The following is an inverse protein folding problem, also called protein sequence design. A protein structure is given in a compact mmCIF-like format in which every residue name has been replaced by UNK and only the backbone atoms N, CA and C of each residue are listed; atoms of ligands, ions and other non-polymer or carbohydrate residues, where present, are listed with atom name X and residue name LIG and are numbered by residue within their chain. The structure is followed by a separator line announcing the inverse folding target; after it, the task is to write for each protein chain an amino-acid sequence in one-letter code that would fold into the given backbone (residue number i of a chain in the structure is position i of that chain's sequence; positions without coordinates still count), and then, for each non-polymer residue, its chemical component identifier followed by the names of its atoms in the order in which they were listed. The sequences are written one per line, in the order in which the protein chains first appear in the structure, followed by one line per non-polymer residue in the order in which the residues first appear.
data_IF_282260514241
#
_entry.id   IF_282260514241
#
_cell.length_a   1.000
_cell.length_b   1.000
_cell.length_c   1.000
_cell.angle_alpha   90.00
_cell.angle_beta   90.00
_cell.angle_gamma   90.00
#
_symmetry.space_group_name_H-M   'P 1'
#
loop_
_entity.id
_entity.type
_entity.pdbx_description
1 polymer ?
#
# COMPACT_ATOMS: atom_id res chain seq x y z
N UNK A 1 3.39 -19.08 -5.10
CA UNK A 1 2.42 -18.88 -4.08
C UNK A 1 2.57 -17.78 -2.85
N UNK A 2 2.06 -16.47 -3.22
CA UNK A 2 2.21 -15.40 -2.16
C UNK A 2 2.93 -16.29 -0.37
N UNK A 3 3.59 -15.95 0.39
CA UNK A 3 4.00 -16.21 1.64
C UNK A 3 3.13 -14.72 1.93
N UNK A 4 2.99 -15.48 3.82
CA UNK A 4 2.11 -14.26 5.08
C UNK A 4 2.95 -13.28 4.99
N UNK A 5 4.35 -13.18 4.53
CA UNK A 5 5.16 -12.03 4.59
C UNK A 5 4.73 -11.26 3.41
N UNK A 6 5.11 -11.84 2.28
CA UNK A 6 4.34 -10.97 1.12
C UNK A 6 3.12 -10.50 1.10
N UNK A 7 1.92 -10.95 1.68
CA UNK A 7 0.60 -10.17 2.30
C UNK A 7 0.73 -9.26 3.26
N UNK A 8 1.69 -9.08 4.13
CA UNK A 8 2.32 -8.14 5.13
C UNK A 8 3.09 -6.89 4.41
N UNK A 9 3.82 -7.18 3.58
CA UNK A 9 4.77 -6.26 2.82
C UNK A 9 3.34 -5.20 2.02
N UNK A 10 2.51 -6.05 1.08
CA UNK A 10 1.47 -5.43 0.17
C UNK A 10 0.57 -4.41 1.67
N UNK A 11 0.39 -5.26 2.39
CA UNK A 11 -0.12 -4.52 3.51
C UNK A 11 0.43 -3.04 3.99
N UNK A 12 1.88 -3.09 4.35
CA UNK A 12 2.00 -1.96 4.33
C UNK A 12 2.79 -0.98 3.39
N UNK A 13 2.64 -1.40 2.22
CA UNK A 13 2.78 -0.59 1.23
C UNK A 13 1.22 0.17 1.96
N UNK A 14 0.35 -0.58 1.25
CA UNK A 14 -1.02 0.03 1.91
C UNK A 14 -1.08 1.09 2.86
N UNK A 15 -0.98 0.69 3.85
CA UNK A 15 -0.94 1.67 5.40
C UNK A 15 -0.20 2.99 5.41
N UNK A 16 1.19 2.49 4.78
CA UNK A 16 2.12 3.96 4.91
C UNK A 16 1.60 5.11 3.65
N UNK A 17 1.10 4.41 2.51
CA UNK A 17 0.18 5.29 1.92
C UNK A 17 -0.47 6.21 2.22
N UNK A 18 -1.61 5.35 3.15
CA UNK A 18 -2.47 5.91 3.64
C UNK A 18 -2.11 7.02 4.84
N UNK A 19 -1.17 6.59 5.46
CA UNK A 19 -0.35 7.00 6.92
C UNK A 19 -0.20 8.75 6.35
N UNK A 20 0.79 8.60 4.82
CA UNK A 20 1.44 9.97 4.58
C UNK A 20 0.21 10.67 3.85
N UNK A 21 -0.68 9.52 3.09
CA UNK A 21 -2.12 11.29 2.81
C UNK A 21 -2.61 11.50 4.03
N UNK A 22 -2.66 11.21 4.98
CA UNK A 22 -3.60 11.41 6.43
C UNK A 22 -2.40 12.90 6.55
N UNK A 23 -1.37 12.20 6.98
CA UNK A 23 -0.30 13.36 7.06
C UNK A 23 0.22 14.47 6.30
N UNK A 24 -0.05 14.17 5.57
CA UNK A 24 -0.44 15.88 4.61
C UNK A 24 -1.73 16.34 4.51
N UNK A 25 -3.14 15.95 4.69
CA UNK A 25 -4.35 16.28 4.52
C UNK A 25 -4.32 16.54 3.12
N UNK A 26 -4.21 15.64 2.49
CA UNK A 26 -4.16 16.10 0.79
C UNK A 26 -3.39 14.54 -0.08
N UNK A 27 -4.17 14.30 -0.63
CA UNK A 27 -3.50 13.35 -1.74
C UNK A 27 -4.67 11.88 -1.84
N UNK A 28 -4.30 11.10 -2.56
CA UNK A 28 -5.40 9.89 -3.37
C UNK A 28 -4.97 8.48 -2.68
N UNK A 29 -5.47 7.96 -1.89
CA UNK A 29 -4.79 6.69 -0.92
C UNK A 29 -5.47 5.96 -2.24
N UNK A 30 -6.48 6.11 -2.72
CA UNK A 30 -7.37 4.66 -3.60
C UNK A 30 -6.56 4.30 -5.09
N UNK A 31 -5.27 4.77 -5.25
CA UNK A 31 -4.59 4.34 -6.31
C UNK A 31 -4.18 3.57 -5.67
N UNK A 32 -2.70 3.88 -4.38
CA UNK A 32 -1.95 2.66 -3.89
C UNK A 32 -2.88 1.88 -3.18
N UNK A 33 -4.20 1.74 -2.55
CA UNK A 33 -4.90 0.64 -2.19
C UNK A 33 -5.27 -0.80 -3.09
N UNK A 34 -5.54 -0.02 -4.17
CA UNK A 34 -5.61 -0.99 -5.59
C UNK A 34 -4.24 -1.75 -6.32
N UNK A 35 -3.79 -0.47 -6.11
CA UNK A 35 -1.75 -0.71 -7.18
C UNK A 35 -1.16 -1.64 -6.02
N UNK A 36 -1.09 -1.88 -4.75
CA UNK A 36 -0.16 -1.70 -4.01
C UNK A 36 0.45 -3.81 -4.33
N UNK A 37 -0.61 -4.65 -4.75
CA UNK A 37 -0.20 -6.07 -5.07
C UNK A 37 0.92 -5.98 -6.24
N UNK A 38 0.25 -5.17 -7.50
CA UNK A 38 1.16 -5.06 -8.68
C UNK A 38 2.21 -4.23 -8.39
N UNK A 39 3.00 -3.01 -7.47
CA UNK A 39 3.57 -2.48 -6.84
C UNK A 39 4.66 -3.27 -5.80
N UNK A 40 4.27 -4.17 -5.48
CA UNK A 40 5.20 -5.23 -4.94
C UNK A 40 5.67 -6.26 -6.05
N UNK A 41 5.21 -6.50 -6.91
CA UNK A 41 5.98 -7.39 -7.69
C UNK A 41 6.72 -7.16 -8.51
N UNK A 42 6.22 -5.84 -9.03
CA UNK A 42 6.76 -5.42 -10.16
C UNK A 42 8.44 -4.74 -9.80
#
# INVERSE_FOLDING_TARGET
MFSKIDQKAINTIRTLSIDAVEKANSGHPGLPMGAAPMAYVL
#
